data_IF_193249139108
#
_entry.id   IF_193249139108
#
_cell.length_a   1.000
_cell.length_b   1.000
_cell.length_c   1.000
_cell.angle_alpha   90.00
_cell.angle_beta   90.00
_cell.angle_gamma   90.00
#
_symmetry.space_group_name_H-M   'P 1'
#
loop_
_entity.id
_entity.type
_entity.pdbx_description
1 polymer ?
2 polymer ?
3 non-polymer ?
4 non-polymer ?
5 water ?
#
# COMPACT_ATOMS: atom_id res chain seq x y z
N UNK A 30 -18.71 -11.76 -3.51
CA UNK A 30 -17.27 -11.95 -3.65
C UNK A 30 -16.86 -13.34 -3.21
N UNK A 31 -16.41 -14.17 -4.15
CA UNK A 31 -15.95 -15.51 -3.81
C UNK A 31 -14.51 -15.42 -3.34
N UNK A 32 -14.33 -15.45 -2.03
CA UNK A 32 -13.00 -15.41 -1.43
C UNK A 32 -12.38 -16.80 -1.33
N UNK A 33 -12.94 -17.77 -2.08
CA UNK A 33 -12.45 -19.14 -2.21
C UNK A 33 -13.33 -20.12 -1.45
N UNK A 38 -10.30 -18.45 -11.10
CA UNK A 38 -9.77 -19.55 -11.90
C UNK A 38 -10.35 -19.56 -13.31
N UNK A 39 -11.14 -18.54 -13.65
CA UNK A 39 -11.63 -18.40 -15.01
C UNK A 39 -10.47 -18.18 -15.97
N UNK A 40 -10.57 -18.74 -17.18
CA UNK A 40 -9.48 -18.59 -18.13
C UNK A 40 -9.21 -17.12 -18.45
N UNK A 41 -10.26 -16.33 -18.70
CA UNK A 41 -10.04 -14.93 -19.05
C UNK A 41 -9.39 -14.18 -17.90
N UNK A 42 -9.69 -14.55 -16.66
CA UNK A 42 -9.07 -13.88 -15.52
C UNK A 42 -7.60 -14.26 -15.41
N UNK A 43 -7.28 -15.54 -15.62
CA UNK A 43 -5.89 -15.97 -15.54
C UNK A 43 -5.07 -15.27 -16.61
N UNK A 44 -5.61 -15.13 -17.83
CA UNK A 44 -4.89 -14.41 -18.89
C UNK A 44 -4.75 -12.91 -18.58
N UNK A 45 -5.79 -12.33 -17.99
CA UNK A 45 -5.72 -10.93 -17.58
C UNK A 45 -4.63 -10.72 -16.55
N UNK A 46 -4.54 -11.63 -15.57
CA UNK A 46 -3.53 -11.47 -14.54
C UNK A 46 -2.13 -11.53 -15.10
N UNK A 47 -1.90 -12.35 -16.15
CA UNK A 47 -0.60 -12.33 -16.81
C UNK A 47 -0.35 -10.97 -17.44
N UNK A 48 -1.36 -10.42 -18.12
CA UNK A 48 -1.23 -9.09 -18.73
C UNK A 48 -0.94 -8.03 -17.67
N UNK A 49 -1.60 -8.10 -16.52
CA UNK A 49 -1.36 -7.12 -15.48
C UNK A 49 0.08 -7.19 -14.97
N UNK A 50 0.62 -8.39 -14.75
CA UNK A 50 1.99 -8.50 -14.28
C UNK A 50 2.96 -7.93 -15.32
N UNK A 51 2.70 -8.16 -16.60
CA UNK A 51 3.55 -7.60 -17.64
C UNK A 51 3.51 -6.08 -17.62
N UNK A 52 2.33 -5.51 -17.40
CA UNK A 52 2.21 -4.07 -17.32
C UNK A 52 2.90 -3.52 -16.08
N UNK A 53 2.76 -4.20 -14.94
CA UNK A 53 3.41 -3.75 -13.73
C UNK A 53 4.91 -3.76 -13.90
N UNK A 54 5.47 -4.84 -14.43
CA UNK A 54 6.92 -4.89 -14.64
C UNK A 54 7.37 -3.72 -15.51
N UNK A 55 6.72 -3.54 -16.66
CA UNK A 55 7.14 -2.46 -17.54
C UNK A 55 6.98 -1.08 -16.90
N UNK A 56 5.86 -0.86 -16.23
CA UNK A 56 5.62 0.48 -15.69
C UNK A 56 6.56 0.79 -14.52
N UNK A 57 6.80 -0.17 -13.62
CA UNK A 57 7.75 0.06 -12.54
C UNK A 57 9.15 0.28 -13.10
N UNK A 58 9.59 -0.57 -14.03
CA UNK A 58 10.95 -0.41 -14.53
C UNK A 58 11.09 0.87 -15.34
N UNK A 59 10.07 1.27 -16.09
CA UNK A 59 10.13 2.46 -16.94
C UNK A 59 9.90 3.74 -16.16
N UNK A 60 8.86 3.78 -15.35
CA UNK A 60 8.38 5.01 -14.80
C UNK A 60 8.44 5.04 -13.27
N UNK A 61 8.67 3.89 -12.63
CA UNK A 61 8.84 3.82 -11.20
C UNK A 61 7.55 3.68 -10.43
N UNK A 62 6.41 3.62 -11.10
CA UNK A 62 5.11 3.46 -10.46
C UNK A 62 4.15 2.88 -11.48
N UNK A 63 3.03 2.34 -10.96
CA UNK A 63 2.02 1.74 -11.79
C UNK A 63 0.67 1.88 -11.10
N UNK A 64 -0.34 2.26 -11.82
CA UNK A 64 -1.71 2.33 -11.34
C UNK A 64 -2.51 1.23 -12.01
N UNK A 65 -3.29 0.50 -11.21
CA UNK A 65 -4.26 -0.47 -11.71
C UNK A 65 -5.64 -0.04 -11.19
N UNK A 66 -6.51 0.37 -12.07
CA UNK A 66 -7.87 0.71 -11.68
C UNK A 66 -8.72 -0.56 -11.60
N UNK A 67 -9.73 -0.52 -10.71
CA UNK A 67 -10.71 -1.62 -10.63
C UNK A 67 -10.02 -2.97 -10.35
N UNK A 68 -9.14 -2.99 -9.35
CA UNK A 68 -8.30 -4.15 -9.16
C UNK A 68 -9.11 -5.37 -8.73
N UNK A 69 -9.98 -5.23 -7.72
CA UNK A 69 -10.75 -6.37 -7.23
C UNK A 69 -12.16 -6.43 -7.79
N UNK A 70 -12.68 -5.36 -8.36
CA UNK A 70 -14.10 -5.29 -8.67
C UNK A 70 -14.91 -4.72 -7.51
N UNK A 71 -16.07 -4.13 -7.85
CA UNK A 71 -16.80 -3.34 -6.86
C UNK A 71 -17.36 -4.21 -5.72
N UNK A 72 -17.82 -5.43 -6.02
CA UNK A 72 -18.37 -6.29 -4.98
C UNK A 72 -17.32 -6.66 -3.93
N UNK A 73 -16.17 -7.15 -4.38
CA UNK A 73 -15.11 -7.52 -3.45
C UNK A 73 -14.53 -6.29 -2.74
N UNK A 74 -14.35 -5.19 -3.47
CA UNK A 74 -13.84 -3.99 -2.85
C UNK A 74 -14.78 -3.49 -1.74
N UNK A 75 -16.10 -3.58 -1.95
CA UNK A 75 -17.04 -3.15 -0.93
C UNK A 75 -16.86 -3.98 0.32
N UNK A 76 -16.62 -5.28 0.17
CA UNK A 76 -16.40 -6.13 1.35
C UNK A 76 -15.13 -5.73 2.08
N UNK A 77 -14.06 -5.38 1.34
CA UNK A 77 -12.85 -4.92 2.00
C UNK A 77 -13.17 -3.66 2.79
N UNK A 78 -13.84 -2.70 2.14
CA UNK A 78 -14.17 -1.45 2.82
C UNK A 78 -15.00 -1.70 4.07
N UNK A 79 -15.98 -2.58 3.99
CA UNK A 79 -16.84 -2.85 5.16
C UNK A 79 -16.04 -3.42 6.32
N UNK A 80 -15.07 -4.30 6.02
CA UNK A 80 -14.25 -4.86 7.10
C UNK A 80 -13.31 -3.83 7.67
N UNK A 81 -12.74 -2.95 6.83
CA UNK A 81 -11.92 -1.87 7.35
C UNK A 81 -12.72 -0.94 8.26
N UNK A 82 -13.95 -0.61 7.87
CA UNK A 82 -14.78 0.25 8.71
C UNK A 82 -15.13 -0.43 10.02
N UNK A 83 -15.42 -1.70 9.98
CA UNK A 83 -15.72 -2.42 11.21
C UNK A 83 -14.52 -2.43 12.15
N UNK A 84 -13.32 -2.66 11.62
CA UNK A 84 -12.12 -2.58 12.45
C UNK A 84 -11.95 -1.19 13.05
N UNK A 85 -12.15 -0.15 12.24
CA UNK A 85 -11.97 1.20 12.74
C UNK A 85 -12.97 1.48 13.86
N UNK A 86 -14.22 1.11 13.67
CA UNK A 86 -15.26 1.37 14.66
C UNK A 86 -15.04 0.58 15.94
N UNK A 87 -14.29 -0.50 15.88
CA UNK A 87 -14.02 -1.36 17.03
C UNK A 87 -12.90 -0.82 17.93
N UNK A 88 -12.24 0.26 17.57
CA UNK A 88 -11.35 0.95 18.46
C UNK A 88 -9.95 0.39 18.54
N UNK A 89 -9.52 -0.37 17.52
CA UNK A 89 -8.21 -1.01 17.53
C UNK A 89 -7.14 -0.25 16.77
N UNK A 90 -7.44 0.91 16.17
CA UNK A 90 -6.43 1.66 15.43
C UNK A 90 -5.59 2.53 16.36
N UNK A 91 -4.27 2.50 16.09
CA UNK A 91 -3.29 3.28 16.86
C UNK A 91 -2.82 4.44 15.97
N UNK A 92 -1.90 5.24 16.46
CA UNK A 92 -1.36 6.32 15.63
C UNK A 92 -0.25 5.86 14.70
N UNK A 93 -0.25 6.35 13.46
CA UNK A 93 0.85 6.01 12.57
C UNK A 93 2.15 6.54 13.14
N UNK A 94 3.21 5.75 12.99
CA UNK A 94 4.50 6.05 13.60
C UNK A 94 5.57 6.28 12.54
N UNK A 95 6.62 6.98 12.95
CA UNK A 95 7.80 7.20 12.14
C UNK A 95 8.91 6.22 12.52
N UNK A 96 9.93 6.16 11.68
CA UNK A 96 10.99 5.15 11.79
C UNK A 96 11.58 5.06 13.20
N UNK A 97 11.59 6.17 13.95
CA UNK A 97 12.03 6.13 15.35
C UNK A 97 10.96 5.57 16.30
N UNK A 98 9.84 5.08 15.77
CA UNK A 98 8.74 4.54 16.56
C UNK A 98 8.11 5.61 17.44
N UNK A 99 7.96 6.82 16.90
CA UNK A 99 7.26 7.91 17.58
C UNK A 99 6.26 8.51 16.59
N UNK A 100 5.27 9.22 17.12
CA UNK A 100 4.23 9.84 16.32
C UNK A 100 4.25 11.35 16.48
N UNK A 101 4.19 12.05 15.36
CA UNK A 101 4.08 13.51 15.33
C UNK A 101 2.93 13.81 14.39
N UNK A 102 1.79 14.20 14.95
CA UNK A 102 0.57 14.36 14.16
C UNK A 102 0.75 15.34 13.01
N UNK A 103 1.59 16.38 13.20
CA UNK A 103 1.79 17.38 12.14
C UNK A 103 2.64 16.83 10.99
N UNK A 104 3.35 15.74 11.21
CA UNK A 104 4.12 15.08 10.15
C UNK A 104 3.31 13.98 9.48
N UNK A 105 2.71 13.10 10.28
CA UNK A 105 1.95 11.96 9.80
C UNK A 105 0.68 11.85 10.64
N UNK A 106 -0.48 12.09 10.02
CA UNK A 106 -1.74 12.22 10.72
C UNK A 106 -2.75 11.10 10.60
N UNK A 107 -2.29 9.90 10.23
CA UNK A 107 -3.20 8.77 10.11
C UNK A 107 -3.25 7.93 11.37
N UNK A 108 -4.33 7.16 11.45
CA UNK A 108 -4.54 6.09 12.41
C UNK A 108 -4.40 4.79 11.63
N UNK A 109 -3.76 3.78 12.24
CA UNK A 109 -3.43 2.54 11.53
C UNK A 109 -3.74 1.31 12.37
N UNK A 110 -3.86 0.18 11.69
CA UNK A 110 -3.93 -1.13 12.31
C UNK A 110 -3.13 -2.10 11.45
N UNK A 111 -2.32 -2.93 12.07
CA UNK A 111 -1.59 -3.97 11.36
C UNK A 111 -2.43 -5.23 11.38
N UNK A 112 -2.75 -5.73 10.20
CA UNK A 112 -3.67 -6.85 10.01
C UNK A 112 -2.97 -7.95 9.22
N UNK A 113 -2.84 -9.13 9.85
CA UNK A 113 -2.25 -10.27 9.14
C UNK A 113 -3.20 -10.92 8.15
N UNK A 114 -4.48 -10.89 8.43
CA UNK A 114 -5.48 -11.44 7.54
C UNK A 114 -6.31 -12.54 8.15
N UNK A 115 -5.84 -13.18 9.22
CA UNK A 115 -6.58 -14.28 9.83
C UNK A 115 -7.41 -13.86 11.04
N UNK A 116 -7.36 -12.59 11.43
CA UNK A 116 -8.20 -12.08 12.51
C UNK A 116 -9.67 -12.20 12.13
N UNK A 117 -10.53 -12.31 13.14
CA UNK A 117 -11.97 -12.35 12.89
C UNK A 117 -12.39 -11.11 12.11
N UNK A 118 -13.23 -11.32 11.10
CA UNK A 118 -13.76 -10.22 10.32
C UNK A 118 -12.82 -9.63 9.32
N UNK A 119 -11.80 -10.38 8.88
CA UNK A 119 -10.78 -9.83 7.99
C UNK A 119 -10.56 -10.68 6.75
N UNK A 120 -11.48 -11.57 6.42
CA UNK A 120 -11.34 -12.45 5.25
C UNK A 120 -11.22 -11.69 3.94
N UNK A 121 -11.88 -10.54 3.80
CA UNK A 121 -11.77 -9.82 2.55
C UNK A 121 -10.42 -9.10 2.46
N UNK A 122 -9.88 -8.63 3.60
CA UNK A 122 -8.53 -8.09 3.62
C UNK A 122 -7.54 -9.18 3.26
N UNK A 123 -7.75 -10.40 3.78
CA UNK A 123 -6.85 -11.48 3.40
C UNK A 123 -6.93 -11.75 1.90
N UNK A 124 -8.14 -11.71 1.36
CA UNK A 124 -8.31 -11.93 -0.08
C UNK A 124 -7.55 -10.88 -0.88
N UNK A 125 -7.64 -9.62 -0.48
CA UNK A 125 -6.87 -8.58 -1.14
C UNK A 125 -5.38 -8.91 -1.11
N UNK A 126 -4.87 -9.28 0.07
CA UNK A 126 -3.45 -9.56 0.19
C UNK A 126 -3.06 -10.73 -0.68
N UNK A 127 -3.91 -11.74 -0.80
CA UNK A 127 -3.59 -12.88 -1.65
C UNK A 127 -3.51 -12.49 -3.12
N UNK A 128 -4.40 -11.56 -3.54
CA UNK A 128 -4.39 -11.09 -4.92
C UNK A 128 -3.15 -10.28 -5.21
N UNK A 129 -2.73 -9.42 -4.29
CA UNK A 129 -1.50 -8.66 -4.48
C UNK A 129 -0.30 -9.60 -4.45
N UNK A 130 -0.27 -10.55 -3.51
CA UNK A 130 0.84 -11.50 -3.43
C UNK A 130 0.96 -12.25 -4.76
N UNK A 131 -0.15 -12.65 -5.35
CA UNK A 131 -0.11 -13.38 -6.61
C UNK A 131 0.44 -12.51 -7.73
N UNK A 132 0.02 -11.23 -7.76
CA UNK A 132 0.54 -10.30 -8.76
C UNK A 132 2.05 -10.16 -8.60
N UNK A 133 2.52 -9.89 -7.38
CA UNK A 133 3.96 -9.73 -7.16
C UNK A 133 4.70 -11.00 -7.53
N UNK A 134 4.15 -12.18 -7.19
CA UNK A 134 4.84 -13.44 -7.50
C UNK A 134 5.03 -13.62 -8.99
N UNK A 135 4.07 -13.20 -9.80
CA UNK A 135 4.20 -13.29 -11.24
C UNK A 135 5.27 -12.34 -11.76
N UNK A 136 5.64 -11.30 -11.01
CA UNK A 136 6.68 -10.37 -11.43
C UNK A 136 8.07 -10.78 -10.94
N UNK A 137 8.16 -11.76 -10.05
CA UNK A 137 9.44 -12.06 -9.41
C UNK A 137 10.50 -12.39 -10.44
N UNK A 138 11.69 -11.83 -10.22
CA UNK A 138 12.78 -11.97 -11.15
C UNK A 138 12.81 -10.93 -12.22
N UNK A 139 11.79 -10.10 -12.33
CA UNK A 139 11.70 -9.09 -13.38
C UNK A 139 11.65 -7.69 -12.80
N UNK A 140 11.68 -7.55 -11.48
CA UNK A 140 11.64 -6.24 -10.82
C UNK A 140 13.03 -5.84 -10.37
N UNK A 141 13.70 -5.01 -11.16
CA UNK A 141 15.09 -4.71 -10.88
C UNK A 141 15.89 -5.97 -10.63
N UNK A 142 16.77 -5.91 -9.62
CA UNK A 142 17.49 -7.08 -9.14
C UNK A 142 16.97 -7.53 -7.79
N UNK A 143 15.73 -7.18 -7.48
CA UNK A 143 15.16 -7.56 -6.20
C UNK A 143 14.69 -9.01 -6.25
N UNK A 144 14.76 -9.66 -5.09
CA UNK A 144 14.21 -10.99 -4.89
C UNK A 144 13.22 -10.92 -3.72
N UNK A 145 11.96 -11.02 -4.04
CA UNK A 145 10.92 -10.70 -3.08
C UNK A 145 10.42 -11.99 -2.47
N UNK A 146 10.69 -12.17 -1.20
CA UNK A 146 10.31 -13.39 -0.51
C UNK A 146 9.46 -13.13 0.72
N UNK A 147 9.18 -11.89 1.04
CA UNK A 147 8.38 -11.56 2.22
C UNK A 147 7.80 -10.17 2.09
N UNK A 148 6.91 -9.86 3.02
CA UNK A 148 6.30 -8.55 3.05
C UNK A 148 5.86 -8.24 4.46
N UNK A 149 5.43 -6.99 4.66
CA UNK A 149 4.76 -6.64 5.91
C UNK A 149 3.36 -7.26 6.00
N UNK A 150 2.83 -7.31 7.22
CA UNK A 150 1.38 -7.39 7.37
C UNK A 150 0.72 -6.21 6.63
N UNK A 151 -0.61 -6.30 6.43
CA UNK A 151 -1.35 -5.18 5.86
C UNK A 151 -1.38 -4.02 6.84
N UNK A 152 -1.08 -2.83 6.37
CA UNK A 152 -1.22 -1.64 7.18
C UNK A 152 -2.51 -0.96 6.75
N UNK A 153 -3.57 -1.13 7.52
CA UNK A 153 -4.85 -0.49 7.23
C UNK A 153 -4.77 0.91 7.83
N UNK A 154 -5.12 1.95 7.06
CA UNK A 154 -4.92 3.32 7.51
C UNK A 154 -6.14 4.17 7.23
N UNK A 155 -6.36 5.11 8.14
CA UNK A 155 -7.41 6.11 7.99
C UNK A 155 -6.81 7.47 8.34
N UNK A 156 -6.92 8.42 7.42
CA UNK A 156 -6.68 9.82 7.76
C UNK A 156 -8.04 10.38 8.10
N UNK A 157 -8.34 10.72 9.36
CA UNK A 157 -9.74 11.01 9.73
C UNK A 157 -10.13 12.46 9.47
N UNK A 158 -10.07 12.85 8.20
CA UNK A 158 -10.41 14.21 7.80
C UNK A 158 -9.54 15.21 8.55
N UNK A 159 -10.13 16.39 8.82
CA UNK A 159 -9.52 17.39 9.67
C UNK A 159 -8.25 17.96 9.09
N UNK A 160 -8.06 17.85 7.79
CA UNK A 160 -6.87 18.35 7.15
C UNK A 160 -5.63 17.55 7.45
N UNK A 161 -5.78 16.31 7.92
CA UNK A 161 -4.63 15.47 8.25
C UNK A 161 -4.03 14.85 6.99
N UNK A 162 -2.72 14.66 6.99
CA UNK A 162 -2.03 14.10 5.84
C UNK A 162 -0.68 13.55 6.25
N UNK A 163 0.22 13.43 5.28
CA UNK A 163 1.58 12.93 5.53
C UNK A 163 2.51 13.74 4.64
N UNK A 164 3.36 14.55 5.26
CA UNK A 164 4.26 15.43 4.50
C UNK A 164 5.22 14.59 3.64
N UNK A 165 5.84 15.24 2.65
CA UNK A 165 6.69 14.55 1.69
C UNK A 165 7.75 13.70 2.39
N UNK A 166 7.84 12.45 1.98
CA UNK A 166 8.75 11.49 2.59
C UNK A 166 9.13 10.44 1.57
N UNK A 167 10.14 9.67 1.98
CA UNK A 167 10.57 8.47 1.29
C UNK A 167 10.24 7.28 2.19
N UNK A 168 9.63 6.22 1.63
CA UNK A 168 9.27 5.09 2.45
C UNK A 168 10.50 4.39 3.02
N UNK A 169 11.54 4.19 2.22
CA UNK A 169 12.74 3.44 2.62
C UNK A 169 13.98 4.21 2.24
N UNK A 170 14.39 5.18 3.07
CA UNK A 170 15.58 5.98 2.77
C UNK A 170 16.86 5.34 3.26
N UNK A 171 16.79 4.34 4.15
CA UNK A 171 18.00 3.85 4.85
C UNK A 171 18.13 2.33 4.82
N UNK A 172 17.76 1.72 3.70
CA UNK A 172 17.98 0.31 3.45
C UNK A 172 17.36 -0.57 4.54
N UNK A 173 16.06 -0.39 4.74
CA UNK A 173 15.26 -1.17 5.69
C UNK A 173 14.63 -2.39 5.05
N UNK A 174 14.91 -2.66 3.79
CA UNK A 174 14.44 -3.86 3.13
C UNK A 174 13.27 -3.66 2.19
N UNK A 175 12.50 -2.58 2.37
CA UNK A 175 11.31 -2.37 1.57
C UNK A 175 11.67 -2.00 0.13
N UNK A 176 11.18 -2.76 -0.85
CA UNK A 176 11.49 -2.45 -2.23
C UNK A 176 10.30 -2.00 -3.06
N UNK A 177 9.11 -2.53 -2.81
CA UNK A 177 7.90 -2.12 -3.51
C UNK A 177 6.82 -1.76 -2.50
N UNK A 178 6.26 -0.57 -2.63
CA UNK A 178 5.10 -0.15 -1.90
C UNK A 178 3.85 -0.42 -2.71
N UNK A 179 2.85 -1.01 -2.09
CA UNK A 179 1.56 -1.24 -2.70
C UNK A 179 0.49 -0.58 -1.84
N UNK A 180 -0.31 0.28 -2.45
CA UNK A 180 -1.45 0.92 -1.83
C UNK A 180 -2.71 0.48 -2.54
N UNK A 181 -3.73 0.17 -1.75
CA UNK A 181 -5.07 -0.15 -2.23
C UNK A 181 -6.04 0.85 -1.62
N UNK A 182 -6.69 1.62 -2.45
CA UNK A 182 -7.55 2.69 -1.96
C UNK A 182 -9.01 2.26 -1.89
N UNK A 183 -9.74 2.86 -0.94
CA UNK A 183 -11.07 2.40 -0.54
C UNK A 183 -12.09 3.52 -0.45
N UNK A 184 -11.95 4.59 -1.18
CA UNK A 184 -12.80 5.77 -0.99
C UNK A 184 -13.81 5.96 -2.11
N UNK A 185 -15.07 5.60 -1.91
CA UNK A 185 -16.04 5.66 -3.01
C UNK A 185 -16.48 7.08 -3.28
N UNK A 186 -16.71 7.36 -4.54
CA UNK A 186 -17.22 8.66 -4.96
C UNK A 186 -16.42 9.80 -4.34
N UNK A 187 -15.09 9.67 -4.38
CA UNK A 187 -14.18 10.66 -3.79
C UNK A 187 -13.96 11.80 -4.77
N UNK A 188 -14.03 13.04 -4.28
CA UNK A 188 -13.79 14.21 -5.11
C UNK A 188 -12.64 14.96 -4.47
N UNK A 189 -11.47 14.93 -5.10
CA UNK A 189 -10.30 15.51 -4.48
C UNK A 189 -10.35 17.02 -4.40
N UNK A 190 -11.11 17.69 -5.27
CA UNK A 190 -11.23 19.15 -5.15
C UNK A 190 -11.89 19.52 -3.82
N UNK A 191 -12.86 18.75 -3.41
CA UNK A 191 -13.54 19.02 -2.15
C UNK A 191 -12.81 18.41 -0.97
N UNK A 193 -9.60 16.68 -0.83
CA UNK A 193 -8.17 16.58 -0.83
C UNK A 193 -7.71 15.13 -0.80
N UNK A 194 -6.68 14.86 -0.02
CA UNK A 194 -6.19 13.51 0.15
C UNK A 194 -5.56 12.85 -1.06
N UNK A 195 -5.13 13.59 -2.08
CA UNK A 195 -4.41 12.96 -3.17
C UNK A 195 -3.04 12.52 -2.68
N UNK A 196 -2.52 11.47 -3.32
CA UNK A 196 -1.13 11.09 -3.21
C UNK A 196 -0.38 11.83 -4.29
N UNK A 197 0.57 12.65 -3.89
CA UNK A 197 1.43 13.36 -4.84
C UNK A 197 2.79 12.69 -4.87
N UNK A 198 3.13 12.13 -6.00
CA UNK A 198 4.36 11.41 -6.21
C UNK A 198 5.32 12.24 -7.06
N UNK A 199 6.61 12.17 -6.75
CA UNK A 199 7.62 12.95 -7.45
C UNK A 199 8.65 11.97 -8.02
N UNK A 200 8.35 11.30 -9.11
CA UNK A 200 9.29 10.28 -9.60
C UNK A 200 10.67 10.88 -9.89
N UNK A 201 11.72 10.21 -9.44
CA UNK A 201 13.08 10.76 -9.47
C UNK A 201 13.53 11.16 -10.86
N UNK A 203 12.15 12.55 -13.32
CA UNK A 203 11.22 13.54 -13.82
C UNK A 203 11.26 14.82 -12.99
N UNK A 204 10.81 15.92 -13.61
CA UNK A 204 10.69 17.20 -12.93
C UNK A 204 9.22 17.57 -12.82
N UNK A 205 8.43 16.72 -12.16
CA UNK A 205 6.99 16.85 -12.27
C UNK A 205 6.35 16.08 -11.14
N UNK A 206 5.19 16.52 -10.75
CA UNK A 206 4.39 15.82 -9.75
C UNK A 206 3.34 15.00 -10.47
N UNK A 207 3.08 13.81 -9.97
CA UNK A 207 1.99 12.96 -10.43
C UNK A 207 0.95 12.93 -9.32
N UNK A 208 -0.23 13.45 -9.59
CA UNK A 208 -1.27 13.62 -8.58
C UNK A 208 -2.25 12.48 -8.75
N UNK A 209 -2.36 11.66 -7.72
CA UNK A 209 -3.13 10.43 -7.81
C UNK A 209 -4.31 10.49 -6.83
N UNK A 210 -5.53 10.37 -7.35
CA UNK A 210 -6.71 10.34 -6.51
C UNK A 210 -6.84 9.00 -5.79
N UNK A 211 -7.23 9.01 -4.50
CA UNK A 211 -7.31 7.77 -3.70
C UNK A 211 -8.65 7.06 -3.91
N UNK A 212 -8.94 6.73 -5.16
CA UNK A 212 -10.29 6.27 -5.52
C UNK A 212 -10.48 4.78 -5.19
N UNK A 213 -11.70 4.47 -4.86
CA UNK A 213 -12.15 3.11 -4.53
C UNK A 213 -11.66 2.11 -5.57
N UNK A 214 -11.03 1.06 -5.06
CA UNK A 214 -10.64 -0.12 -5.84
C UNK A 214 -9.43 0.15 -6.75
N UNK A 215 -8.68 1.20 -6.49
CA UNK A 215 -7.45 1.46 -7.22
C UNK A 215 -6.25 0.90 -6.46
N UNK A 216 -5.38 0.21 -7.19
CA UNK A 216 -4.10 -0.28 -6.72
C UNK A 216 -2.99 0.58 -7.27
N UNK A 217 -2.06 0.97 -6.43
CA UNK A 217 -0.91 1.74 -6.80
C UNK A 217 0.34 1.01 -6.32
N UNK A 218 1.32 0.85 -7.19
CA UNK A 218 2.62 0.27 -6.84
C UNK A 218 3.73 1.27 -7.18
N UNK A 219 4.76 1.37 -6.34
CA UNK A 219 5.92 2.20 -6.65
C UNK A 219 7.12 1.72 -5.88
N UNK A 220 8.30 1.95 -6.45
CA UNK A 220 9.52 1.66 -5.71
C UNK A 220 9.55 2.44 -4.40
N UNK A 221 9.90 1.74 -3.30
CA UNK A 221 9.88 2.33 -1.97
C UNK A 221 11.07 3.24 -1.68
N UNK A 222 12.15 3.17 -2.46
CA UNK A 222 13.37 3.86 -2.08
C UNK A 222 13.36 5.33 -2.53
N UNK A 223 14.54 5.93 -2.54
CA UNK A 223 14.66 7.38 -2.75
C UNK A 223 14.25 7.83 -4.14
N UNK A 224 13.96 6.90 -5.06
CA UNK A 224 13.42 7.27 -6.36
C UNK A 224 12.05 7.93 -6.27
N UNK A 225 11.29 7.69 -5.20
CA UNK A 225 9.88 8.09 -5.16
C UNK A 225 9.50 8.83 -3.89
N UNK A 226 9.97 10.06 -3.70
CA UNK A 226 9.35 10.91 -2.68
C UNK A 226 7.87 11.09 -2.97
N UNK A 227 7.08 11.17 -1.92
CA UNK A 227 5.62 11.32 -2.06
C UNK A 227 5.02 11.90 -0.80
N UNK A 228 3.82 12.47 -0.94
CA UNK A 228 3.12 13.05 0.19
C UNK A 228 1.63 12.78 0.06
N UNK A 229 0.96 12.62 1.20
CA UNK A 229 -0.51 12.54 1.24
C UNK A 229 -0.98 13.94 1.57
N UNK A 230 -1.63 14.58 0.60
CA UNK A 230 -2.14 15.92 0.82
C UNK A 230 -3.25 15.94 1.86
N UNK A 231 -3.41 17.03 2.60
CA UNK A 231 -4.45 17.10 3.63
C UNK A 231 -5.80 16.57 3.15
N UNK A 232 -6.40 15.70 3.97
CA UNK A 232 -7.70 15.12 3.68
C UNK A 232 -8.77 15.83 4.48
N UNK A 233 -9.90 16.08 3.84
CA UNK A 233 -11.01 16.80 4.45
C UNK A 233 -12.20 15.90 4.71
N UNK A 234 -12.06 14.61 4.44
CA UNK A 234 -13.05 13.60 4.75
C UNK A 234 -12.29 12.37 5.23
N UNK A 235 -12.98 11.39 5.79
CA UNK A 235 -12.32 10.16 6.22
C UNK A 235 -11.74 9.47 5.00
N UNK A 236 -10.44 9.16 5.03
CA UNK A 236 -9.74 8.59 3.87
C UNK A 236 -9.10 7.28 4.24
N UNK A 237 -9.49 6.22 3.55
CA UNK A 237 -9.09 4.86 3.90
C UNK A 237 -8.21 4.25 2.81
N UNK A 238 -7.25 3.44 3.24
CA UNK A 238 -6.35 2.72 2.31
C UNK A 238 -5.70 1.57 3.06
N UNK A 239 -5.20 0.61 2.31
CA UNK A 239 -4.39 -0.48 2.86
C UNK A 239 -3.04 -0.49 2.15
N UNK A 240 -1.95 -0.62 2.89
CA UNK A 240 -0.61 -0.71 2.36
C UNK A 240 0.02 -2.07 2.63
N UNK A 241 0.72 -2.59 1.64
CA UNK A 241 1.58 -3.75 1.77
C UNK A 241 2.97 -3.32 1.26
N UNK A 242 4.01 -3.52 2.07
CA UNK A 242 5.36 -3.30 1.64
C UNK A 242 6.03 -4.65 1.43
N UNK A 243 6.56 -4.87 0.22
CA UNK A 243 7.27 -6.09 -0.13
C UNK A 243 8.77 -5.87 0.04
N UNK A 244 9.43 -6.87 0.60
CA UNK A 244 10.86 -6.81 0.94
C UNK A 244 11.72 -7.47 -0.11
N UNK A 245 12.92 -6.90 -0.29
CA UNK A 245 14.01 -7.56 -0.99
C UNK A 245 14.84 -8.36 0.02
N UNK A 246 14.89 -9.67 -0.17
CA UNK A 246 15.44 -10.55 0.87
C UNK A 246 16.83 -10.13 1.33
N UNK A 247 17.72 -9.81 0.41
CA UNK A 247 19.09 -9.52 0.81
C UNK A 247 19.17 -8.25 1.64
N UNK A 248 18.43 -7.20 1.25
CA UNK A 248 18.45 -5.99 2.03
C UNK A 248 17.74 -6.17 3.36
N UNK A 249 16.61 -6.88 3.36
CA UNK A 249 15.85 -7.05 4.60
C UNK A 249 16.65 -7.77 5.69
N UNK A 250 17.59 -8.60 5.30
CA UNK A 250 18.40 -9.29 6.28
C UNK A 250 19.12 -8.31 7.21
N UNK A 251 19.49 -7.13 6.71
CA UNK A 251 20.24 -6.18 7.51
C UNK A 251 19.49 -5.74 8.74
N UNK A 252 18.15 -5.85 8.74
CA UNK A 252 17.30 -5.41 9.84
C UNK A 252 17.11 -6.47 10.92
N UNK A 253 17.63 -7.66 10.73
CA UNK A 253 17.35 -8.70 11.72
C UNK A 253 18.01 -8.37 13.06
N UNK A 254 17.35 -8.83 14.13
CA UNK A 254 17.76 -8.44 15.47
C UNK A 254 17.60 -9.59 16.45
N UNK B 4 14.58 15.95 7.96
CA UNK B 4 15.22 15.25 6.85
C UNK B 4 14.49 13.93 6.59
N UNK B 5 14.70 13.34 5.41
CA UNK B 5 13.96 12.14 5.05
C UNK B 5 14.25 10.98 6.01
N UNK B 6 15.41 10.99 6.65
CA UNK B 6 15.75 9.86 7.52
C UNK B 6 14.73 9.73 8.66
N UNK B 7 14.30 10.84 9.24
CA UNK B 7 13.36 10.79 10.35
C UNK B 7 11.90 10.72 9.92
N UNK B 8 11.60 10.87 8.63
CA UNK B 8 10.22 10.94 8.18
C UNK B 8 9.67 9.62 7.65
N UNK B 9 10.47 8.58 7.61
CA UNK B 9 10.02 7.35 7.01
C UNK B 9 8.95 6.68 7.86
N UNK B 10 7.97 6.03 7.24
CA UNK B 10 6.94 5.33 8.02
C UNK B 10 7.54 4.10 8.72
N UNK B 11 7.11 3.88 9.95
CA UNK B 11 7.60 2.75 10.72
C UNK B 11 7.30 1.42 10.05
N UNK B 12 8.26 0.50 10.08
CA UNK B 12 8.07 -0.86 9.60
C UNK B 12 8.32 -1.78 10.78
N UNK B 13 7.41 -2.70 11.10
CA UNK B 13 7.65 -3.63 12.18
C UNK B 13 8.90 -4.46 11.89
N UNK B 14 9.60 -4.90 12.93
CA UNK B 14 10.88 -5.62 12.71
C UNK B 14 10.65 -7.02 12.16
N UNK B 15 11.72 -7.71 11.78
CA UNK B 15 11.57 -8.92 10.96
C UNK B 15 10.77 -10.05 11.58
N UNK B 16 10.67 -10.11 12.91
CA UNK B 16 9.83 -11.17 13.49
C UNK B 16 8.38 -11.08 13.08
N UNK B 17 7.93 -9.92 12.56
CA UNK B 17 6.56 -9.72 12.14
C UNK B 17 6.40 -9.87 10.63
N UNK B 18 7.45 -10.21 9.90
CA UNK B 18 7.34 -10.32 8.44
C UNK B 18 6.52 -11.54 8.06
N UNK B 19 5.82 -11.41 6.93
CA UNK B 19 5.01 -12.46 6.35
C UNK B 19 5.80 -13.07 5.23
N UNK B 20 6.15 -14.34 5.37
CA UNK B 20 6.91 -15.06 4.37
C UNK B 20 5.99 -15.42 3.20
N UNK B 21 6.48 -15.22 1.99
CA UNK B 21 5.68 -15.50 0.79
C UNK B 21 5.93 -16.89 0.23
#
# INVERSE_FOLDING_TARGET
>A
MGSSHHHHHHSSGLVPRGSHMDERRPKIGCDKTGLALEKTWQLQKNERLSNMVVNQLNTNGFCIINNFLGSSCSTEVLQQVLNLYQSGVFSNGQLARNVSVNRIRGDKIAWIGGDERGCEAIKYLSSCVDSLISRCNGRLGNYMITGRTKCMVACYPGSGLGYIRHIDNPNRDGRCVTVLYYLNPNWNSQDXGGQLWLYPNNENKVVKIDPIFDRLLLFWSDRRNPHEVKPAYAMRYAITLWYFDEKERALSSQNGT
>B
EKEDYDDLAPFVPPPSFDNRL
#
